data_IF_696761055007
#
_entry.id   IF_696761055007
#
_cell.length_a   1.000
_cell.length_b   1.000
_cell.length_c   1.000
_cell.angle_alpha   90.00
_cell.angle_beta   90.00
_cell.angle_gamma   90.00
#
_symmetry.space_group_name_H-M   'P 1'
#
loop_
_entity.id
_entity.type
_entity.pdbx_description
1 polymer ?
#
# COMPACT_ATOMS: atom_id res chain seq x y z
N UNK A 1 11.35 -23.50 7.85
CA UNK A 1 11.95 -22.29 8.17
C UNK A 1 10.83 -21.65 7.86
N UNK A 2 10.05 -21.09 8.68
CA UNK A 2 9.40 -19.78 7.72
C UNK A 2 10.07 -18.54 7.37
N UNK A 3 9.76 -18.34 6.28
CA UNK A 3 10.87 -16.90 5.16
C UNK A 3 9.58 -15.96 5.69
N UNK A 4 8.65 -15.80 6.18
CA UNK A 4 7.68 -14.41 6.79
C UNK A 4 7.98 -13.59 7.50
N UNK A 5 8.93 -14.06 8.80
CA UNK A 5 9.86 -13.29 9.78
C UNK A 5 10.74 -12.76 9.21
N UNK A 6 11.71 -13.55 8.81
CA UNK A 6 12.80 -12.72 7.66
C UNK A 6 12.71 -12.07 6.79
N UNK A 7 11.16 -11.94 6.32
CA UNK A 7 11.21 -11.14 5.13
C UNK A 7 10.13 -9.23 6.24
N UNK A 8 9.47 -9.72 7.01
CA UNK A 8 9.35 -8.43 7.94
C UNK A 8 10.10 -8.24 8.88
N UNK A 9 10.83 -8.50 9.07
CA UNK A 9 12.15 -7.81 9.54
C UNK A 9 13.32 -7.30 8.57
N UNK A 10 13.47 -7.45 7.44
CA UNK A 10 14.24 -7.36 6.97
C UNK A 10 13.71 -5.15 6.25
N UNK A 11 12.13 -5.41 5.86
CA UNK A 11 10.88 -4.23 5.75
C UNK A 11 11.23 -3.42 7.51
N UNK A 12 10.89 -3.64 8.58
CA UNK A 12 11.25 -2.87 9.57
C UNK A 12 12.82 -2.42 9.99
N UNK A 13 13.60 -3.27 9.84
CA UNK A 13 14.75 -2.63 9.93
C UNK A 13 15.31 -1.50 9.06
N UNK A 14 15.00 -1.42 7.82
CA UNK A 14 15.32 -0.40 6.69
C UNK A 14 14.63 0.55 6.95
N UNK A 15 13.78 0.64 7.53
CA UNK A 15 12.40 1.59 7.62
C UNK A 15 11.98 1.85 6.06
N UNK A 16 11.40 1.00 5.47
CA UNK A 16 10.57 0.30 4.33
C UNK A 16 9.01 0.86 4.47
N UNK A 17 8.43 1.61 3.98
CA UNK A 17 6.75 1.61 3.90
C UNK A 17 6.81 0.63 3.46
N UNK A 18 5.88 -0.82 4.18
CA UNK A 18 4.90 -1.49 3.49
C UNK A 18 3.20 -1.48 4.28
N UNK A 19 2.07 -2.27 3.58
CA UNK A 19 1.19 -3.00 4.39
C UNK A 19 1.63 -4.27 4.72
N UNK A 20 0.92 -5.29 4.74
CA UNK A 20 0.87 -6.53 5.81
C UNK A 20 -0.73 -7.29 5.34
N UNK A 21 -1.32 -7.78 4.31
CA UNK A 21 -2.42 -7.99 4.17
C UNK A 21 -2.15 -10.46 3.54
N UNK A 22 -2.13 -11.00 4.77
CA UNK A 22 -1.13 -12.59 4.49
C UNK A 22 -2.25 -12.94 3.18
N UNK A 23 -1.50 -13.73 2.20
CA UNK A 23 0.30 -13.84 2.59
C UNK A 23 0.95 -12.75 1.39
N UNK A 24 0.77 -11.83 1.39
CA UNK A 24 1.10 -10.56 0.44
C UNK A 24 1.45 -9.27 1.45
N UNK A 25 2.46 -8.92 0.86
CA UNK A 25 3.34 -7.76 1.35
C UNK A 25 3.67 -6.05 0.19
N UNK A 26 2.89 -5.40 0.46
CA UNK A 26 3.38 -3.86 -0.44
C UNK A 26 4.07 -3.03 -0.03
N UNK A 27 4.22 -2.66 -0.90
CA UNK A 27 5.54 -1.58 -0.82
C UNK A 27 5.64 -0.57 -2.02
N UNK A 28 7.00 -0.18 -1.97
CA UNK A 28 6.73 0.85 -3.05
C UNK A 28 7.80 0.51 -3.69
N UNK A 29 8.17 0.47 -4.95
CA UNK A 29 9.47 0.04 -6.01
C UNK A 29 10.48 1.06 -5.89
N UNK A 30 11.24 -0.02 -5.64
CA UNK A 30 12.82 0.68 -5.36
C UNK A 30 12.80 1.60 -7.01
N UNK A 31 12.88 0.97 -7.71
CA UNK A 31 13.39 1.73 -9.26
C UNK A 31 11.96 3.02 -9.60
N UNK A 32 10.68 2.63 -9.35
CA UNK A 32 9.72 3.19 -10.39
C UNK A 32 8.96 4.31 -9.23
N UNK A 33 9.10 3.39 -8.01
CA UNK A 33 7.83 3.79 -7.13
C UNK A 33 6.91 3.56 -7.43
N UNK A 34 6.01 2.46 -8.08
CA UNK A 34 4.77 1.72 -8.47
C UNK A 34 4.38 0.93 -7.28
N UNK A 35 3.60 0.26 -6.85
CA UNK A 35 3.31 -0.52 -6.04
C UNK A 35 3.73 -2.31 -6.93
N UNK A 36 4.77 -2.58 -5.36
CA UNK A 36 5.25 -4.18 -5.50
C UNK A 36 4.27 -5.05 -4.67
N UNK A 37 3.87 -6.14 -5.14
CA UNK A 37 3.05 -7.34 -4.22
C UNK A 37 3.97 -8.13 -3.88
N UNK A 38 4.27 -8.42 -3.28
CA UNK A 38 5.27 -9.77 -2.65
C UNK A 38 4.72 -10.63 -1.61
N UNK A 39 4.81 -11.77 -2.17
CA UNK A 39 4.65 -12.98 -1.18
C UNK A 39 5.32 -13.45 -0.11
N UNK A 40 5.13 -13.53 1.16
CA UNK A 40 5.42 -13.56 2.19
C UNK A 40 6.23 -15.31 2.32
N UNK A 41 5.96 -16.17 1.92
CA UNK A 41 6.47 -17.54 1.74
C UNK A 41 7.76 -17.75 0.73
N UNK A 42 7.30 -17.51 -0.48
CA UNK A 42 8.35 -17.72 -1.57
C UNK A 42 9.22 -16.14 -1.87
N UNK A 43 9.24 -15.22 -1.01
CA UNK A 43 9.58 -13.82 -1.24
C UNK A 43 9.98 -13.37 -2.52
N UNK A 44 9.03 -13.86 -3.31
CA UNK A 44 8.83 -13.31 -4.71
C UNK A 44 8.07 -12.18 -5.05
N UNK A 45 8.65 -10.88 -5.42
CA UNK A 45 8.24 -9.38 -5.70
C UNK A 45 7.61 -9.25 -7.25
N UNK A 46 6.86 -8.64 -7.24
CA UNK A 46 6.71 -8.32 -8.81
C UNK A 46 6.25 -6.86 -9.04
N UNK A 47 6.60 -5.74 -9.23
CA UNK A 47 5.98 -4.77 -9.55
C UNK A 47 5.24 -4.36 -10.92
N UNK A 48 4.05 -3.65 -10.55
CA UNK A 48 2.59 -3.32 -11.30
C UNK A 48 2.92 -2.60 -12.28
N UNK A 49 3.88 -1.28 -12.27
CA UNK A 49 4.62 -0.44 -13.05
C UNK A 49 5.34 -0.64 -14.21
N UNK A 50 6.43 -1.11 -13.19
CA UNK A 50 7.62 -1.59 -14.28
C UNK A 50 8.10 -2.57 -15.06
N UNK A 51 7.11 -4.12 -14.17
CA UNK A 51 6.84 -5.45 -14.60
C UNK A 51 8.46 -6.14 -14.40
N UNK A 52 9.30 -5.35 -13.29
CA UNK A 52 10.26 -5.52 -12.74
C UNK A 52 9.73 -7.02 -11.51
N UNK A 53 10.64 -8.26 -11.75
CA UNK A 53 10.45 -8.60 -10.54
C UNK A 53 11.67 -9.69 -9.66
N UNK A 54 11.60 -10.63 -8.85
CA UNK A 54 12.79 -10.38 -8.37
C UNK A 54 12.12 -11.45 -6.80
N UNK A 55 13.26 -11.75 -6.24
CA UNK A 55 13.64 -12.18 -4.59
C UNK A 55 13.28 -11.10 -3.65
N UNK A 56 13.32 -11.80 -2.24
CA UNK A 56 14.30 -10.52 -1.16
C UNK A 56 15.34 -10.48 -1.76
N UNK A 57 15.93 -11.68 -1.61
CA UNK A 57 17.83 -11.50 -2.07
C UNK A 57 18.30 -10.47 -2.50
N UNK A 58 17.37 -9.83 -4.13
CA UNK A 58 17.09 -8.91 -4.82
C UNK A 58 17.22 -7.71 -4.36
N UNK A 59 16.16 -7.40 -3.69
CA UNK A 59 16.06 -6.12 -2.92
C UNK A 59 16.75 -5.63 -1.71
N UNK A 60 17.46 -6.64 -1.06
CA UNK A 60 18.51 -6.92 -0.22
C UNK A 60 19.56 -5.38 -0.98
N UNK A 61 19.72 -6.34 -1.74
CA UNK A 61 21.30 -6.19 -2.28
C UNK A 61 20.78 -4.72 -3.25
N UNK A 62 19.39 -4.63 -3.94
CA UNK A 62 19.12 -3.15 -4.41
C UNK A 62 19.51 -1.98 -2.87
N UNK A 63 18.45 -2.07 -2.28
CA UNK A 63 18.77 -1.83 -0.90
C UNK A 63 19.46 -0.73 -0.33
N UNK A 64 20.89 -2.21 -0.55
CA UNK A 64 22.37 -1.01 -0.39
C UNK A 64 22.55 0.21 -1.24
N UNK A 65 22.34 0.38 -2.49
CA UNK A 65 22.56 1.23 -3.39
C UNK A 65 21.56 2.11 -3.41
N UNK A 66 19.90 2.64 -2.85
CA UNK A 66 19.43 2.63 -3.20
C UNK A 66 18.91 4.01 -1.39
N UNK A 67 19.77 4.95 -1.29
CA UNK A 67 19.56 5.53 0.35
C UNK A 67 18.10 6.58 0.27
N UNK A 68 17.70 6.76 -1.11
CA UNK A 68 16.77 8.10 -0.70
C UNK A 68 15.08 7.79 -1.34
N UNK A 69 14.91 6.44 -2.42
CA UNK A 69 13.95 6.69 -2.88
C UNK A 69 13.09 5.72 -1.77
N UNK A 70 13.85 4.77 -1.02
CA UNK A 70 12.91 3.58 -0.49
C UNK A 70 11.83 4.76 0.24
N UNK A 71 12.12 5.74 0.90
CA UNK A 71 10.89 6.13 1.61
C UNK A 71 9.74 6.84 1.08
N UNK A 72 9.36 6.66 -0.20
CA UNK A 72 8.07 6.76 -0.65
C UNK A 72 6.78 5.97 0.02
N UNK A 73 5.40 6.86 0.06
CA UNK A 73 4.75 6.46 0.85
C UNK A 73 3.91 5.57 0.34
N UNK A 74 3.97 3.96 0.92
CA UNK A 74 2.72 3.43 0.68
C UNK A 74 1.36 3.60 1.57
N UNK A 75 0.31 3.85 0.38
CA UNK A 75 -0.82 4.13 1.11
C UNK A 75 -1.86 2.80 1.41
N UNK A 76 -2.39 2.68 2.73
CA UNK A 76 -2.55 1.42 2.86
C UNK A 76 -4.51 1.82 2.55
N UNK A 77 -4.88 1.30 1.35
CA UNK A 77 -6.64 1.69 1.42
C UNK A 77 -7.42 1.44 2.07
N UNK A 78 -7.86 0.71 3.29
CA UNK A 78 -8.35 1.05 4.13
C UNK A 78 -8.26 1.85 5.36
N UNK A 79 -6.89 2.44 5.33
CA UNK A 79 -6.64 3.45 6.04
C UNK A 79 -6.46 4.79 5.49
N UNK A 80 -6.50 5.06 4.33
CA UNK A 80 -6.41 6.68 3.78
C UNK A 80 -8.05 6.55 3.75
N UNK A 81 -9.00 5.14 3.33
CA UNK A 81 -10.62 5.58 3.33
C UNK A 81 -10.90 6.25 4.75
N UNK A 82 -10.21 5.78 5.50
CA UNK A 82 -10.94 6.29 7.08
C UNK A 82 -10.64 7.18 7.45
N UNK A 83 -9.19 7.86 6.90
CA UNK A 83 -8.73 8.83 7.41
C UNK A 83 -9.80 10.17 5.97
N UNK A 84 -9.96 9.85 4.55
CA UNK A 84 -10.88 10.97 4.06
C UNK A 84 -12.12 10.95 5.11
N UNK A 85 -12.72 9.72 5.24
CA UNK A 85 -14.24 9.88 6.43
C UNK A 85 -13.78 10.73 7.26
N UNK A 86 -13.13 10.61 8.54
CA UNK A 86 -12.99 11.00 9.34
C UNK A 86 -12.22 13.23 9.22
N UNK A 87 -11.80 12.95 8.16
CA UNK A 87 -11.77 14.62 7.45
C UNK A 87 -13.38 14.94 7.52
N UNK A 88 -14.21 14.34 6.64
CA UNK A 88 -15.48 14.63 6.41
C UNK A 88 -16.39 14.91 7.34
N UNK A 89 -16.35 14.13 8.80
CA UNK A 89 -16.94 14.21 10.03
C UNK A 89 -16.25 15.18 10.69
N UNK A 90 -15.17 15.95 10.65
CA UNK A 90 -14.56 17.43 10.95
C UNK A 90 -14.93 18.32 10.22
N UNK A 91 -15.19 18.28 8.88
CA UNK A 91 -15.42 19.00 7.92
C UNK A 91 -17.49 19.45 8.34
N UNK A 92 -18.11 18.44 8.23
CA UNK A 92 -19.19 18.36 8.73
C UNK A 92 -19.46 19.18 10.30
N UNK A 93 -18.65 18.49 11.05
CA UNK A 93 -19.16 19.45 12.18
C UNK A 93 -18.79 21.11 12.39
N UNK A 94 -17.86 21.55 11.67
CA UNK A 94 -17.03 22.65 11.24
C UNK A 94 -18.34 23.42 10.88
N UNK A 95 -18.71 23.19 9.50
CA UNK A 95 -19.62 23.35 8.28
C UNK A 95 -21.16 23.57 8.35
N UNK A 96 -21.57 22.42 9.04
CA UNK A 96 -23.03 21.53 9.08
C UNK A 96 -23.03 20.77 8.33
N UNK A 97 -24.27 19.98 8.56
CA UNK A 97 -24.53 18.77 7.69
C UNK A 97 -24.89 19.34 5.84
N UNK A 98 -24.82 20.45 5.23
CA UNK A 98 -24.75 20.31 3.77
C UNK A 98 -23.29 19.38 3.60
N UNK A 99 -22.77 19.41 4.23
CA UNK A 99 -21.59 18.43 3.97
C UNK A 99 -21.77 16.74 3.51
N UNK A 100 -22.59 16.64 4.49
CA UNK A 100 -23.10 15.38 4.55
C UNK A 100 -23.39 14.59 3.30
N UNK A 101 -24.01 15.33 2.03
CA UNK A 101 -23.89 14.83 0.74
C UNK A 101 -22.97 14.59 -0.15
N UNK A 102 -21.64 15.37 0.30
CA UNK A 102 -20.67 15.13 -0.57
C UNK A 102 -19.69 13.76 0.07
N UNK A 103 -19.80 13.29 1.48
CA UNK A 103 -19.34 12.36 2.51
C UNK A 103 -19.77 10.96 1.81
N UNK A 104 -21.27 11.24 1.29
CA UNK A 104 -21.61 9.49 1.14
C UNK A 104 -21.50 9.87 -0.58
N UNK A 105 -21.26 10.82 -1.30
CA UNK A 105 -21.24 10.63 -2.89
C UNK A 105 -19.52 9.99 -2.97
N UNK A 106 -18.35 10.27 -1.94
CA UNK A 106 -17.32 9.93 -1.79
C UNK A 106 -17.00 8.47 -1.23
N UNK A 107 -18.10 7.80 -0.31
CA UNK A 107 -17.95 6.82 -0.18
C UNK A 107 -18.83 6.02 -1.20
N UNK A 108 -20.01 6.15 -1.64
CA UNK A 108 -20.09 5.53 -3.22
C UNK A 108 -19.13 5.02 -3.93
N UNK A 109 -18.67 6.28 -4.64
CA UNK A 109 -17.45 5.99 -5.62
C UNK A 109 -16.47 5.37 -4.65
N UNK A 110 -15.99 5.38 -3.97
CA UNK A 110 -14.91 4.51 -3.31
C UNK A 110 -15.24 3.39 -3.34
N UNK A 111 -16.54 2.73 -3.16
CA UNK A 111 -17.35 1.12 -3.06
C UNK A 111 -17.56 1.23 -4.50
N UNK A 112 -17.94 1.56 -5.35
CA UNK A 112 -17.90 1.38 -6.83
C UNK A 112 -16.39 1.25 -7.25
N UNK A 113 -15.15 1.78 -7.05
CA UNK A 113 -14.06 1.22 -7.50
C UNK A 113 -13.62 -0.09 -6.77
N UNK A 114 -14.50 -0.26 -5.65
CA UNK A 114 -13.21 -1.74 -4.78
C UNK A 114 -14.40 -2.66 -5.30
N UNK A 115 -15.27 -2.59 -5.97
CA UNK A 115 -16.30 -3.50 -6.64
C UNK A 115 -16.06 -3.90 -7.87
N UNK A 116 -15.86 -2.89 -8.65
CA UNK A 116 -15.03 -3.03 -9.85
C UNK A 116 -13.87 -3.57 -10.03
N UNK A 117 -13.19 -3.47 -9.41
CA UNK A 117 -11.92 -4.01 -9.10
C UNK A 117 -12.10 -5.41 -8.72
N UNK A 118 -12.99 -6.11 -8.03
CA UNK A 118 -13.06 -7.18 -8.28
C UNK A 118 -13.52 -8.41 -8.92
N UNK A 119 -14.15 -7.77 -9.95
CA UNK A 119 -14.57 -7.92 -11.53
C UNK A 119 -13.79 -8.29 -12.79
N UNK A 120 -12.80 -7.59 -12.39
CA UNK A 120 -11.66 -7.29 -13.46
C UNK A 120 -10.12 -8.08 -12.94
N UNK A 121 -10.02 -9.12 -11.78
CA UNK A 121 -9.00 -9.70 -11.65
C UNK A 121 -9.89 -11.43 -11.92
#
# INVERSE_FOLDING_TARGET
MSLELPTLSFFKANRINYYYDKPFLYFACFLCGGEVKMNVFDTKWECSICKKSGTLSHLIVMNKHLSSQVRQKIYHPENERKQIIRMFDKLIHKYGSDIEPLKVKVERLIQYYQEKKNTDE
#
